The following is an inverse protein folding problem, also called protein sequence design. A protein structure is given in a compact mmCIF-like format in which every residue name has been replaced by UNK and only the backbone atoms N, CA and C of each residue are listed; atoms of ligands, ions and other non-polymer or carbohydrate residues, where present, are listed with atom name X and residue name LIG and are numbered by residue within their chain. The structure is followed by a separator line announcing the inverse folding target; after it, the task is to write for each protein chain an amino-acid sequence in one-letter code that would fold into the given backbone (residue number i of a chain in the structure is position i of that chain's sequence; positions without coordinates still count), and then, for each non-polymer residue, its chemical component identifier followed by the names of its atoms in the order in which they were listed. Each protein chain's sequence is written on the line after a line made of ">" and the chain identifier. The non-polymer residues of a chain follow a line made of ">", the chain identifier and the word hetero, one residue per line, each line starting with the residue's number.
data_IF_082044229900
#
_entry.id   IF_082044229900
#
_cell.length_a   1.000
_cell.length_b   1.000
_cell.length_c   1.000
_cell.angle_alpha   90.00
_cell.angle_beta   90.00
_cell.angle_gamma   90.00
#
_symmetry.space_group_name_H-M   'P 1'
#
loop_
_entity.id
_entity.type
_entity.pdbx_description
1 polymer ?
#
# COMPACT_ATOMS: atom_id res chain seq x y z
N UNK A 1 -8.35 -12.37 -19.30
CA UNK A 1 -9.31 -11.49 -19.53
C UNK A 1 -10.55 -11.63 -20.29
N UNK A 2 -11.43 -11.58 -19.09
CA UNK A 2 -12.81 -11.89 -19.11
C UNK A 2 -13.33 -10.60 -20.28
N UNK A 3 -14.31 -10.89 -21.69
CA UNK A 3 -14.92 -9.84 -22.30
C UNK A 3 -16.49 -9.42 -21.45
N UNK A 4 -16.18 -8.26 -21.09
CA UNK A 4 -17.35 -8.02 -19.91
C UNK A 4 -18.04 -6.91 -20.98
N UNK A 5 -19.51 -7.46 -21.57
CA UNK A 5 -20.74 -6.65 -22.59
C UNK A 5 -21.20 -5.39 -21.69
N UNK A 6 -21.32 -5.52 -20.61
CA UNK A 6 -21.77 -4.49 -19.79
C UNK A 6 -22.32 -3.08 -19.60
N UNK A 7 -20.45 -2.71 -20.34
CA UNK A 7 -19.88 -1.33 -20.78
C UNK A 7 -19.92 -1.15 -22.47
N UNK A 8 -20.56 -1.99 -23.04
CA UNK A 8 -20.32 -1.99 -24.73
C UNK A 8 -21.35 -0.58 -25.10
N UNK A 9 -21.02 -0.05 -26.04
CA UNK A 9 -21.52 0.94 -26.24
C UNK A 9 -22.43 1.69 -25.07
N UNK A 10 -22.02 1.92 -23.98
CA UNK A 10 -22.41 2.60 -22.61
C UNK A 10 -21.76 4.05 -22.27
N UNK A 11 -22.61 4.85 -22.08
CA UNK A 11 -21.45 5.81 -21.80
C UNK A 11 -20.92 5.85 -20.23
N UNK A 12 -19.78 5.90 -19.99
CA UNK A 12 -18.87 6.30 -19.06
C UNK A 12 -18.18 7.45 -18.31
N UNK A 13 -18.30 7.76 -17.17
CA UNK A 13 -17.58 9.03 -16.69
C UNK A 13 -16.56 8.33 -16.17
N UNK A 14 -14.96 8.97 -16.33
CA UNK A 14 -13.96 8.11 -15.29
C UNK A 14 -13.82 9.77 -14.56
N UNK A 15 -13.92 9.96 -13.34
CA UNK A 15 -13.47 11.16 -12.05
C UNK A 15 -12.36 10.81 -11.77
N UNK A 16 -11.35 11.85 -12.39
CA UNK A 16 -9.71 11.97 -11.65
C UNK A 16 -8.82 10.94 -12.29
N UNK A 17 -8.30 11.55 -12.86
CA UNK A 17 -6.55 11.11 -13.86
C UNK A 17 -5.67 10.39 -12.99
N UNK A 18 -5.35 10.24 -11.90
CA UNK A 18 -4.46 9.34 -10.75
C UNK A 18 -3.68 8.54 -11.64
N UNK A 19 -3.56 7.71 -11.31
CA UNK A 19 -3.10 5.94 -12.27
C UNK A 19 -3.43 5.18 -12.38
N UNK A 20 -4.59 4.74 -11.37
CA UNK A 20 -5.94 4.30 -11.12
C UNK A 20 -7.13 4.60 -12.28
N UNK A 21 -7.30 6.13 -12.25
CA UNK A 21 -8.54 6.76 -13.57
C UNK A 21 -7.85 6.20 -14.59
N UNK A 22 -6.39 6.63 -15.45
CA UNK A 22 -6.16 5.99 -16.38
C UNK A 22 -6.26 4.76 -16.59
N UNK A 23 -5.81 4.42 -16.46
CA UNK A 23 -6.54 2.67 -16.50
C UNK A 23 -7.42 2.30 -16.38
N UNK A 24 -8.27 2.47 -15.61
CA UNK A 24 -10.03 2.16 -15.83
C UNK A 24 -10.44 3.19 -17.18
N UNK A 25 -9.86 4.40 -17.68
CA UNK A 25 -10.23 4.72 -18.70
C UNK A 25 -10.02 3.96 -20.31
N UNK A 26 -8.74 3.56 -20.25
CA UNK A 26 -7.98 2.85 -21.02
C UNK A 26 -8.94 1.43 -21.17
N UNK A 27 -9.44 0.44 -20.39
CA UNK A 27 -9.54 -0.58 -20.30
C UNK A 27 -11.00 -0.17 -20.29
N UNK A 28 -12.19 0.29 -20.02
CA UNK A 28 -13.26 1.10 -20.52
C UNK A 28 -13.64 1.28 -21.86
N UNK A 29 -12.21 1.78 -22.79
CA UNK A 29 -12.32 2.45 -23.74
C UNK A 29 -12.25 0.72 -24.86
N UNK A 30 -11.15 -0.08 -24.29
CA UNK A 30 -10.73 -1.78 -24.91
C UNK A 30 -12.38 -2.37 -24.66
N UNK A 31 -13.03 -2.06 -23.17
CA UNK A 31 -14.18 -2.79 -23.90
C UNK A 31 -15.77 -2.57 -24.33
N UNK A 32 -15.13 -1.53 -25.12
CA UNK A 32 -16.28 -0.68 -26.36
C UNK A 32 -17.17 0.20 -25.63
N UNK A 33 -16.85 0.82 -24.09
CA UNK A 33 -17.45 1.81 -23.65
C UNK A 33 -17.37 3.34 -24.36
N UNK A 34 -18.36 4.13 -24.29
CA UNK A 34 -17.87 5.49 -24.48
C UNK A 34 -17.37 6.18 -23.58
N UNK A 35 -16.18 6.56 -23.44
CA UNK A 35 -15.44 7.41 -22.16
C UNK A 35 -15.33 8.39 -21.87
N UNK A 36 -16.10 9.04 -21.73
CA UNK A 36 -15.68 10.63 -21.14
C UNK A 36 -14.86 10.55 -19.91
N UNK A 37 -13.30 11.37 -19.65
CA UNK A 37 -13.12 11.71 -18.71
C UNK A 37 -13.01 13.20 -18.39
N UNK A 38 -13.08 13.12 -16.39
CA UNK A 38 -13.39 14.55 -16.02
C UNK A 38 -12.04 14.54 -14.82
N UNK A 39 -11.04 15.97 -14.98
CA UNK A 39 -9.96 15.81 -13.96
C UNK A 39 -10.12 17.49 -13.89
N UNK A 40 -9.67 17.93 -12.69
CA UNK A 40 -9.68 19.48 -12.29
C UNK A 40 -8.10 19.83 -12.46
N UNK A 41 -7.29 19.14 -12.66
CA UNK A 41 -6.12 19.65 -13.21
C UNK A 41 -5.88 20.75 -14.96
N UNK A 42 -5.51 21.61 -15.34
CA UNK A 42 -5.70 22.11 -16.41
C UNK A 42 -5.29 21.05 -17.33
N UNK A 43 -5.43 21.20 -18.79
CA UNK A 43 -5.31 20.01 -20.05
C UNK A 43 -3.48 20.25 -19.44
N UNK A 44 -3.40 21.58 -20.15
CA UNK A 44 -1.65 21.49 -20.00
C UNK A 44 -0.19 21.50 -19.19
N UNK A 45 -1.42 20.59 -18.31
CA UNK A 45 -0.67 20.17 -16.59
C UNK A 45 -0.82 18.86 -16.33
N UNK A 46 -1.44 18.30 -17.47
CA UNK A 46 -1.76 16.35 -17.73
C UNK A 46 -1.23 15.65 -18.64
N UNK A 47 -0.64 15.36 -18.39
CA UNK A 47 0.15 14.27 -19.64
C UNK A 47 -1.03 13.08 -19.50
N UNK A 48 -1.76 12.64 -19.32
CA UNK A 48 -2.39 11.54 -19.00
C UNK A 48 -3.73 12.24 -19.66
N UNK A 49 -4.29 13.23 -19.56
CA UNK A 49 -4.96 13.91 -20.24
C UNK A 49 -4.91 14.07 -21.89
N UNK A 50 -3.79 14.56 -22.00
CA UNK A 50 -3.06 14.80 -23.22
C UNK A 50 -2.93 12.96 -24.13
N UNK A 51 -2.22 12.11 -23.08
CA UNK A 51 -2.65 10.95 -24.16
C UNK A 51 -3.87 10.40 -24.07
N UNK A 52 -4.52 9.88 -23.04
CA UNK A 52 -5.66 9.52 -23.63
C UNK A 52 -6.93 10.44 -24.86
N UNK A 53 -6.01 11.68 -24.83
CA UNK A 53 -7.18 12.69 -26.34
C UNK A 53 -6.69 11.82 -27.39
N UNK A 54 -5.00 11.80 -27.52
CA UNK A 54 -4.37 11.18 -28.32
C UNK A 54 -4.92 10.03 -29.02
N UNK A 55 -5.25 9.31 -27.83
CA UNK A 55 -5.91 7.89 -28.12
C UNK A 55 -7.59 7.78 -28.62
N UNK A 56 -7.96 9.47 -28.41
CA UNK A 56 -9.55 9.34 -29.00
C UNK A 56 -10.49 9.12 -28.10
N UNK A 57 -9.90 9.52 -26.89
CA UNK A 57 -10.63 9.55 -25.36
C UNK A 57 -11.54 10.84 -25.44
N UNK A 58 -12.71 11.12 -25.04
CA UNK A 58 -12.88 12.55 -24.48
C UNK A 58 -12.61 12.88 -23.03
N UNK A 59 -11.96 14.06 -23.24
CA UNK A 59 -11.42 14.22 -21.80
C UNK A 59 -11.62 16.16 -21.92
N UNK A 60 -12.28 16.32 -20.10
CA UNK A 60 -12.94 17.22 -20.07
C UNK A 60 -11.57 17.76 -18.45
N UNK A 61 -11.29 19.17 -18.86
CA UNK A 61 -9.79 19.50 -17.64
C UNK A 61 -10.06 20.68 -17.28
N UNK A 62 -9.58 21.32 -16.03
CA UNK A 62 -9.18 22.60 -15.34
C UNK A 62 -10.83 22.72 -14.70
N UNK A 63 -11.47 21.50 -14.15
CA UNK A 63 -12.24 22.03 -13.39
C UNK A 63 -13.60 20.49 -13.44
N UNK A 64 -14.58 20.71 -12.64
CA UNK A 64 -15.60 19.52 -12.66
C UNK A 64 -16.77 20.04 -13.00
N UNK A 65 -17.25 20.48 -14.08
CA UNK A 65 -18.85 21.43 -15.02
C UNK A 65 -19.56 20.60 -14.45
N UNK A 66 -20.52 20.27 -13.49
CA UNK A 66 -21.73 19.56 -13.03
C UNK A 66 -23.02 19.31 -14.24
N UNK A 67 -22.46 19.91 -15.68
CA UNK A 67 -23.73 20.12 -16.25
C UNK A 67 -23.22 18.97 -17.41
N UNK A 68 -21.85 18.36 -17.10
CA UNK A 68 -21.86 17.25 -17.85
C UNK A 68 -22.11 15.92 -17.38
N UNK A 69 -22.18 15.69 -15.92
CA UNK A 69 -24.08 14.99 -15.63
C UNK A 69 -25.53 14.65 -16.41
N UNK A 70 -25.69 15.96 -17.03
CA UNK A 70 -26.68 16.20 -17.91
C UNK A 70 -26.35 14.88 -19.01
N UNK A 71 -25.31 13.98 -19.34
CA UNK A 71 -25.49 13.08 -20.67
C UNK A 71 -25.98 12.12 -19.31
N UNK A 72 -26.30 10.97 -20.34
CA UNK A 72 -27.23 9.63 -19.77
C UNK A 72 -25.48 8.71 -19.54
N UNK A 73 -24.97 8.77 -18.58
CA UNK A 73 -23.47 7.88 -18.12
C UNK A 73 -24.57 6.26 -17.35
N UNK A 74 -23.93 5.60 -17.61
CA UNK A 74 -24.51 4.10 -17.40
C UNK A 74 -23.52 4.12 -15.98
N UNK A 75 -22.56 4.74 -16.06
CA UNK A 75 -21.88 4.72 -14.73
C UNK A 75 -20.33 5.78 -14.55
N UNK A 76 -20.47 5.89 -12.86
CA UNK A 76 -19.29 6.75 -13.07
C UNK A 76 -18.04 5.94 -12.69
N UNK A 77 -16.83 6.20 -12.66
CA UNK A 77 -16.10 5.18 -12.35
C UNK A 77 -14.85 6.62 -11.72
N UNK A 78 -15.19 6.75 -10.11
CA UNK A 78 -13.97 7.98 -9.50
C UNK A 78 -12.82 7.34 -8.80
N UNK A 79 -11.63 8.39 -9.10
CA UNK A 79 -10.74 7.87 -8.55
C UNK A 79 -10.66 7.78 -6.83
N UNK A 80 -10.33 6.52 -6.18
CA UNK A 80 -10.40 6.35 -4.65
C UNK A 80 -10.37 7.58 -3.73
N UNK A 81 -9.82 8.17 -4.25
CA UNK A 81 -9.17 9.70 -3.54
C UNK A 81 -10.44 11.09 -3.78
N UNK A 82 -11.04 10.98 -4.46
CA UNK A 82 -12.58 12.05 -4.68
C UNK A 82 -12.86 11.49 -3.61
N UNK A 83 -13.41 12.57 -2.57
CA UNK A 83 -14.63 12.42 -1.47
C UNK A 83 -15.55 11.80 -1.94
N UNK A 84 -16.62 11.25 -1.30
CA UNK A 84 -18.31 11.26 -1.79
C UNK A 84 -18.97 12.31 -1.55
N UNK A 85 -18.79 13.69 -0.94
CA UNK A 85 -18.91 14.98 -0.75
C UNK A 85 -18.36 15.59 -1.96
N UNK A 86 -17.52 14.96 -2.73
CA UNK A 86 -17.36 16.02 -4.29
C UNK A 86 -18.95 15.87 -4.99
N UNK A 87 -19.38 17.62 -5.06
CA UNK A 87 -20.73 17.72 -5.99
C UNK A 87 -20.48 16.75 -6.83
N UNK A 88 -19.62 16.10 -8.06
CA UNK A 88 -19.94 15.43 -9.25
C UNK A 88 -20.40 13.99 -8.61
N UNK A 89 -19.50 13.45 -7.59
CA UNK A 89 -20.00 12.06 -6.78
C UNK A 89 -21.38 12.76 -6.29
N UNK A 90 -21.95 13.66 -5.34
CA UNK A 90 -22.69 13.76 -4.93
C UNK A 90 -24.50 14.00 -5.67
N UNK A 91 -23.96 14.60 -7.16
CA UNK A 91 -25.23 14.81 -8.58
C UNK A 91 -24.89 13.76 -8.86
N UNK A 92 -24.00 12.76 -8.92
CA UNK A 92 -24.07 11.44 -9.85
C UNK A 92 -25.18 10.72 -8.97
N UNK A 93 -24.75 9.98 -7.37
CA UNK A 93 -25.60 9.65 -6.80
C UNK A 93 -27.21 10.06 -7.06
N UNK A 94 -27.51 11.47 -6.82
CA UNK A 94 -29.10 11.93 -6.88
C UNK A 94 -29.59 11.48 -8.13
N UNK A 95 -28.68 11.60 -8.85
CA UNK A 95 -29.24 10.88 -10.71
C UNK A 95 -29.24 9.45 -10.57
N UNK A 96 -29.30 8.50 -9.67
CA UNK A 96 -29.04 7.23 -9.64
C UNK A 96 -27.80 6.33 -10.22
N UNK A 97 -27.27 7.12 -10.89
CA UNK A 97 -25.87 7.11 -11.51
C UNK A 97 -24.86 5.77 -10.30
N UNK A 98 -24.41 4.64 -10.57
CA UNK A 98 -23.61 4.19 -9.68
C UNK A 98 -22.41 4.29 -9.74
N UNK A 99 -21.53 4.48 -9.11
CA UNK A 99 -20.56 4.68 -8.24
C UNK A 99 -18.81 4.23 -8.16
N UNK A 100 -18.25 3.47 -9.04
CA UNK A 100 -17.11 2.39 -8.57
C UNK A 100 -16.02 2.84 -8.66
N UNK A 101 -15.14 2.12 -7.95
CA UNK A 101 -13.60 2.34 -7.94
C UNK A 101 -13.19 1.03 -8.70
N UNK A 102 -11.77 1.90 -9.64
CA UNK A 102 -10.96 0.85 -10.64
C UNK A 102 -10.81 -0.66 -10.70
N UNK A 103 -11.13 -1.08 -8.66
CA UNK A 103 -11.05 -2.54 -8.27
C UNK A 103 -12.29 -3.21 -8.62
N UNK A 104 -13.53 -2.37 -8.68
CA UNK A 104 -14.31 -3.14 -9.54
C UNK A 104 -14.47 -3.84 -10.99
N UNK A 105 -13.44 -2.65 -11.58
CA UNK A 105 -13.11 -3.28 -13.22
C UNK A 105 -12.38 -4.23 -13.48
N UNK A 106 -11.24 -4.04 -12.30
CA UNK A 106 -10.71 -5.59 -12.52
C UNK A 106 -10.86 -7.18 -11.85
N UNK A 107 -11.92 -6.97 -10.74
CA UNK A 107 -12.49 -7.93 -10.77
C UNK A 107 -13.45 -8.70 -11.71
N UNK A 108 -14.56 -7.65 -12.67
CA UNK A 108 -15.34 -7.99 -13.45
C UNK A 108 -14.64 -8.94 -14.66
N UNK A 109 -13.04 -8.38 -15.00
CA UNK A 109 -12.33 -8.78 -16.20
C UNK A 109 -11.54 -9.72 -15.44
N UNK A 110 -11.25 -10.07 -14.57
CA UNK A 110 -10.10 -10.81 -14.07
C UNK A 110 -10.53 -12.33 -14.54
N UNK A 111 -9.60 -13.35 -14.76
CA UNK A 111 -9.80 -15.09 -15.20
C UNK A 111 -9.17 -15.38 -13.21
N UNK A 112 -8.11 -14.35 -12.78
CA UNK A 112 -7.78 -15.01 -11.74
C UNK A 112 -8.63 -15.33 -10.72
N UNK A 113 -8.04 -15.90 -10.03
CA UNK A 113 -8.90 -15.51 -8.54
C UNK A 113 -8.17 -14.75 -7.50
N UNK A 114 -8.83 -14.10 -6.81
CA UNK A 114 -8.54 -12.82 -6.21
C UNK A 114 -8.52 -12.87 -4.71
N UNK A 115 -7.39 -12.55 -4.07
CA UNK A 115 -6.83 -12.59 -2.30
C UNK A 115 -6.83 -10.72 -2.38
N UNK A 116 -7.95 -10.13 -1.59
CA UNK A 116 -8.26 -8.75 -0.80
C UNK A 116 -7.66 -8.17 0.18
N UNK A 117 -6.38 -7.80 0.70
CA UNK A 117 -6.22 -7.64 1.59
C UNK A 117 -6.21 -6.23 2.23
N UNK A 118 -6.87 -6.18 3.58
CA UNK A 118 -7.18 -4.88 3.97
C UNK A 118 -7.14 -4.60 5.35
N UNK A 119 -7.17 -3.31 6.29
CA UNK A 119 -6.80 -3.11 7.38
C UNK A 119 -6.21 -1.97 7.71
N UNK A 120 -5.80 -0.97 8.93
CA UNK A 120 -4.96 0.01 8.87
C UNK A 120 -3.43 0.19 8.48
N UNK A 121 -3.17 -0.98 9.62
CA UNK A 121 -1.60 -1.17 8.98
C UNK A 121 -1.26 -2.54 8.67
N UNK A 122 0.11 -2.94 8.19
CA UNK A 122 0.81 -4.50 7.67
C UNK A 122 0.20 -4.88 6.12
N UNK A 123 -1.02 -4.08 5.86
CA UNK A 123 -1.49 -4.72 4.27
C UNK A 123 -0.39 -4.81 3.17
N UNK A 124 0.22 -3.79 3.54
CA UNK A 124 1.59 -3.58 2.25
C UNK A 124 2.37 -5.01 2.59
N UNK A 125 2.90 -4.86 3.63
CA UNK A 125 3.81 -6.15 4.26
C UNK A 125 2.99 -7.46 4.33
N UNK A 126 1.90 -7.67 4.34
CA UNK A 126 0.98 -8.73 4.55
C UNK A 126 0.70 -9.37 2.67
N UNK A 127 0.84 -8.32 2.02
CA UNK A 127 0.13 -8.35 0.75
C UNK A 127 1.83 -9.41 -0.46
N UNK A 128 2.20 -8.14 0.36
CA UNK A 128 3.84 -8.43 -0.36
C UNK A 128 4.23 -10.00 -0.13
N UNK A 129 4.28 -10.30 1.32
CA UNK A 129 4.22 -11.54 1.86
C UNK A 129 3.63 -12.58 1.16
N UNK A 130 2.92 -12.48 0.93
CA UNK A 130 1.48 -13.59 0.19
C UNK A 130 1.66 -13.43 -0.88
N UNK A 131 2.25 -12.56 -1.73
CA UNK A 131 2.62 -12.71 -3.11
C UNK A 131 4.08 -13.34 -3.74
N UNK A 132 4.90 -12.91 -3.05
CA UNK A 132 6.27 -14.08 -2.56
C UNK A 132 6.01 -15.92 -2.58
N UNK A 133 5.17 -15.49 -1.07
CA UNK A 133 4.50 -16.76 -1.06
C UNK A 133 3.80 -18.00 -2.03
N UNK A 134 3.40 -16.96 -2.32
CA UNK A 134 2.12 -17.69 -3.73
C UNK A 134 3.20 -18.17 -4.75
N UNK A 135 4.29 -17.08 -5.13
CA UNK A 135 4.88 -17.03 -6.39
C UNK A 135 6.35 -18.18 -5.95
N UNK A 136 6.42 -18.55 -5.02
CA UNK A 136 7.36 -19.57 -4.43
C UNK A 136 6.90 -21.17 -4.70
N UNK A 137 5.53 -21.22 -4.12
CA UNK A 137 4.71 -22.40 -4.81
C UNK A 137 4.30 -22.33 -5.81
N UNK A 138 4.45 -21.37 -6.73
CA UNK A 138 4.24 -21.65 -8.67
C UNK A 138 2.80 -20.99 -8.66
N UNK A 139 2.16 -20.45 -7.80
CA UNK A 139 0.73 -20.04 -8.23
C UNK A 139 0.93 -18.73 -8.61
N UNK A 140 1.46 -18.04 -8.95
CA UNK A 140 1.93 -16.62 -9.94
C UNK A 140 0.71 -15.64 -8.96
N UNK A 141 1.48 -15.38 -7.73
CA UNK A 141 1.11 -14.60 -6.75
C UNK A 141 1.10 -12.92 -7.37
N UNK A 142 0.02 -12.22 -8.44
CA UNK A 142 0.57 -11.10 -8.96
C UNK A 142 -0.01 -10.30 -7.63
N UNK A 143 0.82 -8.83 -7.47
CA UNK A 143 0.49 -7.71 -6.65
C UNK A 143 0.14 -7.00 -6.99
N UNK A 144 -0.83 -6.52 -6.99
CA UNK A 144 -1.58 -4.94 -7.27
C UNK A 144 -2.47 -4.26 -6.70
N UNK A 145 -3.14 -3.20 -7.03
CA UNK A 145 -4.37 -2.10 -6.37
C UNK A 145 -3.89 -1.13 -5.44
N UNK A 146 -3.76 -1.00 -4.36
CA UNK A 146 -3.35 0.04 -3.89
C UNK A 146 -1.53 -0.09 -3.80
N UNK A 147 -0.81 -0.83 -4.08
CA UNK A 147 0.53 -1.33 -4.39
C UNK A 147 0.89 -1.40 -5.85
N UNK A 148 2.51 -1.10 -6.30
CA UNK A 148 2.01 -1.94 -7.71
C UNK A 148 1.21 -0.95 -8.48
N UNK A 149 1.30 -2.14 -9.23
CA UNK A 149 0.08 -1.57 -10.57
C UNK A 149 -1.03 -1.20 -10.05
N UNK A 150 -2.38 -0.44 -11.20
CA UNK A 150 -3.31 -0.46 -11.20
C UNK A 150 -4.57 -1.73 -11.15
N UNK A 151 -5.01 -2.40 -10.01
CA UNK A 151 -5.51 -3.62 -10.13
C UNK A 151 -5.86 -4.19 -11.61
N UNK A 152 -6.66 -3.12 -12.48
CA UNK A 152 -7.53 -3.07 -13.94
C UNK A 152 -6.43 -3.69 -14.81
N UNK A 153 -5.35 -2.83 -14.48
CA UNK A 153 -4.04 -3.13 -15.77
C UNK A 153 -3.43 -4.33 -15.07
N UNK A 154 -3.56 -4.93 -14.20
CA UNK A 154 -3.06 -6.68 -14.16
C UNK A 154 -4.01 -7.39 -14.20
N UNK A 155 -5.04 -7.47 -13.90
CA UNK A 155 -6.03 -8.06 -14.46
C UNK A 155 -6.20 -8.41 -15.86
N UNK A 156 -5.70 -7.43 -16.18
CA UNK A 156 -6.17 -7.86 -18.14
C UNK A 156 -5.05 -9.11 -18.52
N UNK A 157 -3.75 -9.27 -17.68
CA UNK A 157 -2.87 -10.17 -18.13
C UNK A 157 -2.45 -11.00 -17.70
N UNK A 158 -3.20 -11.08 -16.04
CA UNK A 158 -3.50 -12.76 -15.46
C UNK A 158 -4.32 -13.66 -16.36
N UNK A 159 -3.92 -15.11 -15.68
CA UNK A 159 -4.44 -15.87 -16.09
C UNK A 159 -5.11 -16.95 -15.20
N UNK A 160 -5.88 -17.84 -15.29
CA UNK A 160 -6.47 -18.90 -14.36
C UNK A 160 -5.75 -19.77 -13.34
N UNK A 161 -3.84 -19.53 -13.69
CA UNK A 161 -3.20 -20.38 -13.03
C UNK A 161 -2.48 -18.47 -12.04
N UNK A 162 -2.81 -17.90 -12.36
CA UNK A 162 -2.25 -17.13 -11.46
C UNK A 162 -3.12 -16.25 -10.12
N UNK A 163 -2.91 -15.40 -9.45
CA UNK A 163 -3.41 -14.92 -8.16
C UNK A 163 -3.57 -13.98 -8.49
N UNK A 164 -4.38 -12.84 -8.05
CA UNK A 164 -4.16 -11.44 -8.09
C UNK A 164 -4.50 -11.11 -6.13
N UNK A 165 -2.86 -10.97 -5.70
CA UNK A 165 -3.20 -10.45 -4.58
C UNK A 165 -3.16 -9.11 -4.04
N UNK A 166 -4.68 -8.60 -4.14
CA UNK A 166 -4.83 -7.11 -4.20
C UNK A 166 -4.95 -6.53 -3.08
N UNK A 167 -3.70 -5.48 -2.71
CA UNK A 167 -4.33 -4.31 -1.30
C UNK A 167 -5.09 -3.71 -1.89
N UNK A 168 -6.10 -3.36 -0.79
CA UNK A 168 -7.44 -2.31 -0.69
C UNK A 168 -7.49 -1.19 0.32
N UNK A 169 -7.28 -0.03 -0.19
CA UNK A 169 -7.70 0.65 0.81
C UNK A 169 -9.29 0.87 0.97
N UNK A 170 -9.36 1.58 2.19
CA UNK A 170 -11.22 1.89 2.65
C UNK A 170 -11.59 2.69 1.64
N UNK A 171 -11.10 4.01 0.70
CA UNK A 171 -11.64 4.72 -0.34
C UNK A 171 -11.62 4.05 -1.69
N UNK A 172 -11.34 2.44 -2.10
CA UNK A 172 -11.47 1.78 -2.97
C UNK A 172 -12.80 0.64 -2.80
N UNK A 173 -12.58 0.49 -1.69
CA UNK A 173 -13.42 -0.83 -0.98
C UNK A 173 -15.18 -0.13 -0.87
N UNK A 174 -15.17 1.16 -0.47
CA UNK A 174 -16.29 2.18 -0.92
C UNK A 174 -17.30 1.88 -2.46
N UNK A 175 -16.44 1.43 -3.22
CA UNK A 175 -17.28 2.10 -4.94
C UNK A 175 -17.02 0.27 -5.37
N UNK A 176 -17.36 -0.09 -4.67
CA UNK A 176 -17.26 -2.11 -5.13
C UNK A 176 -18.72 -2.43 -5.39
N UNK A 177 -19.36 -2.97 -5.79
CA UNK A 177 -21.03 -3.13 -6.03
C UNK A 177 -20.70 -5.23 -5.91
N UNK A 178 -20.10 -5.56 -6.99
CA UNK A 178 -20.15 -6.84 -7.59
C UNK A 178 -18.77 -8.10 -7.34
N UNK A 179 -17.58 -7.49 -6.40
CA UNK A 179 -16.39 -7.16 -6.05
C UNK A 179 -16.07 -8.60 -5.35
N UNK A 180 -16.01 -9.49 -5.51
CA UNK A 180 -15.98 -11.05 -4.77
C UNK A 180 -14.66 -11.57 -4.52
N UNK A 181 -13.90 -11.67 -3.42
CA UNK A 181 -12.51 -12.41 -3.45
C UNK A 181 -12.75 -13.79 -3.03
N UNK A 182 -12.17 -14.35 -3.15
CA UNK A 182 -11.95 -16.20 -2.59
C UNK A 182 -11.60 -15.88 -0.83
N UNK A 183 -10.43 -15.36 -1.08
CA UNK A 183 -10.00 -14.96 0.41
C UNK A 183 -9.75 -13.49 0.77
N UNK A 184 -10.65 -13.35 1.99
CA UNK A 184 -9.83 -12.04 2.19
C UNK A 184 -9.44 -11.65 3.41
N UNK A 185 -8.63 -10.74 3.11
CA UNK A 185 -7.80 -10.05 4.92
C UNK A 185 -7.81 -9.21 5.64
N UNK A 186 -8.12 -8.89 6.80
CA UNK A 186 -8.14 -7.68 7.80
C UNK A 186 -7.46 -7.83 8.51
N UNK A 187 -5.98 -7.22 8.46
CA UNK A 187 -4.87 -6.87 9.44
C UNK A 187 -5.15 -6.62 10.51
N UNK A 188 -5.78 -5.73 10.42
CA UNK A 188 -6.44 -4.94 11.76
C UNK A 188 -7.31 -3.63 11.67
N UNK A 189 -7.92 -3.06 12.45
CA UNK A 189 -8.75 -2.27 12.71
C UNK A 189 -8.14 -1.14 13.64
N UNK A 190 -7.83 0.38 13.51
CA UNK A 190 -7.61 1.35 13.95
C UNK A 190 -7.89 2.38 13.46
N UNK A 191 -8.29 3.31 14.24
CA UNK A 191 -8.96 4.64 14.28
C UNK A 191 -7.88 5.59 13.18
N UNK A 192 -7.92 5.40 11.84
CA UNK A 192 -7.16 6.55 10.71
C UNK A 192 -8.51 6.93 9.69
N UNK A 193 -7.67 8.08 8.96
CA UNK A 193 -8.92 8.78 7.99
C UNK A 193 -9.89 9.17 8.52
N UNK A 194 -10.61 9.57 9.77
CA UNK A 194 -11.38 9.85 10.21
C UNK A 194 -11.74 10.97 9.47
N UNK A 195 -11.10 11.68 9.33
CA UNK A 195 -11.14 13.33 8.44
C UNK A 195 -12.38 13.38 7.16
N UNK A 196 -11.99 11.78 6.34
CA UNK A 196 -13.01 11.59 5.11
C UNK A 196 -13.74 10.48 5.57
N UNK A 197 -13.77 9.34 6.54
CA UNK A 197 -15.20 8.98 6.74
C UNK A 197 -15.95 9.28 7.97
N UNK A 198 -15.91 10.57 8.22
CA UNK A 198 -16.86 10.97 9.51
C UNK A 198 -16.58 10.21 10.56
N UNK A 199 -16.32 9.15 10.69
CA UNK A 199 -15.84 8.41 11.72
C UNK A 199 -15.52 6.86 11.81
N UNK A 200 -15.35 6.40 12.92
CA UNK A 200 -14.53 5.12 12.91
C UNK A 200 -15.43 4.18 12.68
N UNK A 201 -16.43 4.30 13.24
CA UNK A 201 -17.52 2.76 12.35
C UNK A 201 -17.96 2.78 11.01
N UNK A 202 -17.95 4.37 10.35
CA UNK A 202 -18.18 4.20 8.76
C UNK A 202 -16.35 3.82 8.54
N UNK A 203 -15.48 4.01 8.84
CA UNK A 203 -14.15 3.61 8.28
C UNK A 203 -14.20 2.08 8.35
N UNK A 204 -14.37 1.36 9.79
CA UNK A 204 -14.82 -0.45 9.50
C UNK A 204 -15.90 -0.60 8.87
N UNK A 205 -16.95 -0.05 8.59
CA UNK A 205 -18.03 -0.33 7.29
C UNK A 205 -17.57 -0.58 6.08
N UNK A 206 -16.62 0.76 5.46
CA UNK A 206 -16.20 0.80 4.44
C UNK A 206 -14.93 -0.37 4.04
N UNK A 207 -14.13 -1.07 4.94
CA UNK A 207 -13.61 -1.72 4.80
C UNK A 207 -14.04 -3.36 5.27
N UNK A 208 -15.07 -3.55 5.97
CA UNK A 208 -15.76 -4.50 5.71
C UNK A 208 -16.58 -4.62 4.78
N UNK A 209 -16.94 -3.59 3.77
CA UNK A 209 -17.40 -4.44 2.50
C UNK A 209 -16.51 -5.14 1.69
N UNK A 210 -15.16 -5.12 1.84
CA UNK A 210 -14.13 -6.49 1.50
C UNK A 210 -15.00 -7.74 1.26
N UNK A 211 -15.73 -8.24 2.16
CA UNK A 211 -16.52 -9.46 2.26
C UNK A 211 -18.33 -9.40 1.79
N UNK A 212 -18.81 -8.23 1.35
CA UNK A 212 -20.23 -8.29 1.37
C UNK A 212 -20.58 -9.44 0.97
N UNK A 213 -19.59 -9.59 -0.47
CA UNK A 213 -20.25 -10.55 -1.41
C UNK A 213 -19.88 -12.52 -1.64
N UNK A 214 -18.82 -11.98 -0.51
CA UNK A 214 -18.49 -13.62 0.14
C UNK A 214 -19.64 -14.60 0.44
N UNK A 215 -19.34 -15.83 0.35
CA UNK A 215 -20.06 -16.77 0.69
C UNK A 215 -19.43 -17.84 1.24
N UNK A 216 -20.08 -18.90 1.95
CA UNK A 216 -19.74 -20.10 2.84
C UNK A 216 -18.53 -20.84 1.84
N UNK A 217 -18.20 -20.72 0.45
CA UNK A 217 -17.08 -21.33 0.00
C UNK A 217 -15.60 -20.73 0.34
N UNK A 218 -16.10 -19.34 0.56
CA UNK A 218 -14.52 -17.84 0.68
C UNK A 218 -14.09 -18.00 2.18
N UNK A 219 -13.02 -17.80 2.47
CA UNK A 219 -12.33 -17.60 3.52
C UNK A 219 -12.07 -16.20 3.85
N UNK A 220 -12.64 -15.64 5.39
CA UNK A 220 -12.01 -14.32 5.44
C UNK A 220 -10.72 -14.28 6.95
N UNK A 221 -9.90 -14.13 6.58
CA UNK A 221 -8.53 -14.11 7.89
C UNK A 221 -8.68 -12.97 8.43
N UNK A 222 -8.84 -13.15 10.26
CA UNK A 222 -9.13 -11.97 10.59
C UNK A 222 -7.85 -11.80 11.98
N UNK A 223 -7.92 -11.06 12.65
CA UNK A 223 -6.89 -10.32 13.31
C UNK A 223 -7.36 -10.58 15.22
N UNK A 224 -7.74 -12.20 15.44
CA UNK A 224 -8.00 -12.34 16.91
C UNK A 224 -7.55 -11.53 18.27
N UNK A 225 -6.14 -10.89 17.62
CA UNK A 225 -5.87 -9.90 18.93
C UNK A 225 -6.83 -8.78 18.70
N UNK A 226 -7.60 -8.82 18.28
CA UNK A 226 -8.85 -7.51 18.29
C UNK A 226 -9.84 -7.99 18.86
N UNK A 227 -10.78 -7.56 19.53
CA UNK A 227 -12.56 -7.92 20.48
C UNK A 227 -13.37 -7.51 19.05
N UNK A 228 -12.70 -6.25 18.07
CA UNK A 228 -13.68 -5.81 17.07
C UNK A 228 -13.61 -7.09 15.88
N UNK A 229 -12.53 -7.46 15.89
CA UNK A 229 -12.02 -8.58 14.90
C UNK A 229 -13.26 -9.83 15.47
N UNK A 230 -13.02 -10.22 16.74
CA UNK A 230 -13.91 -11.19 17.09
C UNK A 230 -15.66 -10.86 16.70
N UNK A 231 -16.27 -9.52 16.94
CA UNK A 231 -17.66 -9.46 16.81
C UNK A 231 -17.77 -9.47 15.21
N UNK A 232 -17.08 -9.21 14.48
CA UNK A 232 -17.37 -8.77 13.11
C UNK A 232 -17.36 -10.34 12.24
N UNK A 233 -16.18 -11.39 12.83
CA UNK A 233 -16.36 -12.80 11.91
C UNK A 233 -17.98 -13.34 12.85
N UNK A 234 -18.56 -12.75 13.64
CA UNK A 234 -20.20 -13.66 13.76
C UNK A 234 -20.71 -12.83 12.49
N UNK A 235 -20.48 -11.49 11.66
CA UNK A 235 -21.54 -10.74 10.90
C UNK A 235 -21.08 -11.70 9.54
N UNK A 236 -20.13 -12.13 8.99
CA UNK A 236 -20.10 -12.48 7.96
C UNK A 236 -20.51 -14.17 7.51
N UNK A 237 -21.22 -14.37 6.47
CA UNK A 237 -21.08 -15.68 5.91
C UNK A 237 -19.96 -16.69 5.16
N UNK A 238 -18.54 -15.71 4.92
CA UNK A 238 -17.63 -16.67 4.60
C UNK A 238 -16.98 -17.19 5.29
N UNK A 239 -16.43 -18.56 5.98
CA UNK A 239 -15.66 -19.08 6.82
C UNK A 239 -14.86 -18.80 7.64
N UNK A 240 -15.03 -18.29 8.80
CA UNK A 240 -13.89 -17.30 9.42
C UNK A 240 -12.44 -18.61 9.82
N UNK A 241 -10.87 -17.85 9.28
CA UNK A 241 -10.15 -18.15 9.55
C UNK A 241 -9.19 -17.04 10.90
N UNK A 242 -9.16 -17.13 11.59
CA UNK A 242 -8.65 -16.51 12.84
C UNK A 242 -7.00 -16.72 12.60
N UNK A 243 -6.36 -15.85 12.78
CA UNK A 243 -5.17 -15.53 13.52
C UNK A 243 -4.21 -14.70 14.22
N UNK A 244 -3.55 -14.93 15.33
CA UNK A 244 -3.85 -14.38 16.54
C UNK A 244 -1.63 -14.66 17.28
N UNK A 245 -1.21 -13.82 17.85
CA UNK A 245 -0.59 -13.91 18.75
C UNK A 245 -0.09 -13.55 20.17
N UNK A 246 -1.61 -13.76 20.39
CA UNK A 246 -1.95 -13.51 22.00
C UNK A 246 -2.33 -14.69 22.66
N UNK A 247 -3.64 -15.20 21.63
CA UNK A 247 -4.12 -16.82 22.38
C UNK A 247 -4.13 -17.96 21.21
N UNK A 248 -3.96 -19.05 21.34
CA UNK A 248 -4.31 -20.06 20.88
C UNK A 248 -6.05 -19.93 20.06
N UNK A 249 -5.66 -20.23 18.51
CA UNK A 249 -7.26 -20.37 17.80
C UNK A 249 -7.12 -21.23 16.79
N UNK A 250 -8.11 -21.51 16.28
CA UNK A 250 -8.51 -22.48 15.37
C UNK A 250 -7.84 -21.80 14.01
N UNK A 251 -6.91 -21.57 13.56
CA UNK A 251 -6.25 -20.71 13.05
C UNK A 251 -4.48 -20.94 12.45
N UNK A 252 -4.34 -19.75 12.45
CA UNK A 252 -2.72 -19.02 12.34
C UNK A 252 -2.48 -18.63 13.65
N UNK A 253 -1.76 -18.77 14.65
CA UNK A 253 -0.89 -18.93 15.73
C UNK A 253 0.08 -18.60 16.71
N UNK A 254 0.53 -17.67 17.41
CA UNK A 254 2.17 -17.46 18.09
C UNK A 254 1.92 -18.45 19.67
N UNK A 255 2.33 -19.60 19.72
CA UNK A 255 3.01 -19.73 21.19
C UNK A 255 4.20 -20.95 21.08
N UNK A 256 5.00 -20.61 22.26
CA UNK A 256 6.15 -20.70 22.84
C UNK A 256 7.01 -20.27 21.89
N UNK A 257 7.33 -19.30 20.86
CA UNK A 257 7.98 -18.17 19.83
C UNK A 257 7.97 -19.07 18.68
N UNK A 258 7.22 -20.22 18.22
CA UNK A 258 6.71 -20.97 17.26
C UNK A 258 5.45 -19.85 16.14
N UNK A 259 5.42 -20.34 15.55
CA UNK A 259 3.84 -19.51 14.67
C UNK A 259 3.74 -21.35 14.30
N UNK A 260 2.54 -20.96 14.16
CA UNK A 260 1.49 -22.93 14.46
C UNK A 260 0.44 -21.85 13.19
N UNK A 261 0.01 -23.24 12.59
CA UNK A 261 -1.36 -23.27 11.95
C UNK A 261 -2.19 -24.58 12.23
N UNK A 262 -3.07 -24.74 13.00
CA UNK A 262 -4.23 -25.27 13.51
C UNK A 262 -3.32 -26.85 14.46
N UNK A 263 -2.30 -25.99 15.34
CA UNK A 263 -1.42 -26.90 16.07
C UNK A 263 -0.04 -27.57 15.40
N UNK A 264 0.12 -27.63 14.01
CA UNK A 264 1.14 -27.46 12.72
C UNK A 264 2.33 -26.49 12.86
N UNK A 265 3.53 -27.05 13.32
CA UNK A 265 4.23 -25.40 13.85
C UNK A 265 4.97 -25.66 11.86
N UNK A 266 4.77 -24.45 11.76
CA UNK A 266 5.28 -23.77 10.51
C UNK A 266 6.78 -23.42 10.74
N UNK A 267 7.23 -22.02 11.31
CA UNK A 267 8.22 -21.97 11.56
C UNK A 267 8.88 -21.21 13.07
N UNK A 268 9.58 -21.02 13.00
CA UNK A 268 9.87 -19.83 14.42
C UNK A 268 9.65 -18.49 14.00
N UNK A 269 9.20 -17.78 15.26
CA UNK A 269 9.34 -16.94 15.10
C UNK A 269 10.50 -15.38 14.77
N UNK A 270 11.67 -16.23 15.44
CA UNK A 270 13.27 -15.76 15.03
C UNK A 270 13.49 -16.15 13.94
N UNK A 271 12.88 -17.03 13.14
CA UNK A 271 13.50 -17.09 11.84
C UNK A 271 12.74 -15.94 10.71
N UNK A 272 11.81 -15.35 10.66
CA UNK A 272 11.21 -14.01 10.25
C UNK A 272 12.39 -13.44 9.61
N UNK A 273 12.58 -12.60 7.99
CA UNK A 273 13.48 -12.01 7.45
C UNK A 273 13.61 -10.91 8.03
N UNK A 274 12.01 -10.13 8.48
CA UNK A 274 11.87 -8.89 9.29
C UNK A 274 12.02 -9.10 10.79
N UNK A 275 12.31 -8.06 11.35
CA UNK A 275 11.74 -8.08 12.54
C UNK A 275 10.82 -7.29 13.06
N UNK A 276 10.25 -7.77 14.23
CA UNK A 276 8.90 -6.91 14.96
C UNK A 276 8.11 -7.61 15.23
N UNK A 277 7.04 -7.47 16.28
CA UNK A 277 5.81 -8.03 16.53
C UNK A 277 4.72 -8.33 15.73
N UNK A 278 4.66 -6.64 15.00
CA UNK A 278 3.40 -6.44 13.84
C UNK A 278 4.19 -6.93 12.58
N UNK A 279 5.34 -7.49 12.71
CA UNK A 279 5.60 -8.46 11.56
C UNK A 279 5.11 -9.90 11.52
N UNK A 280 5.07 -10.33 12.70
CA UNK A 280 5.05 -11.78 13.29
C UNK A 280 3.29 -11.74 13.22
N UNK A 281 2.53 -10.63 13.35
CA UNK A 281 1.16 -10.83 13.16
C UNK A 281 1.10 -10.67 11.38
N UNK A 282 1.87 -10.16 10.59
CA UNK A 282 1.74 -9.95 9.03
C UNK A 282 1.87 -11.26 8.41
N UNK A 283 3.15 -11.73 9.47
CA UNK A 283 3.42 -13.71 9.02
C UNK A 283 2.57 -14.54 9.38
N UNK A 284 1.73 -14.56 10.72
CA UNK A 284 0.48 -15.91 10.62
C UNK A 284 -1.00 -15.42 9.54
N UNK A 285 -1.11 -13.89 9.73
CA UNK A 285 -2.25 -13.96 8.47
C UNK A 285 -1.33 -14.17 6.82
N UNK A 286 -0.27 -14.41 6.74
CA UNK A 286 0.32 -14.88 5.43
C UNK A 286 0.22 -16.49 5.18
N UNK A 287 0.73 -17.00 6.60
CA UNK A 287 0.72 -18.66 7.04
C UNK A 287 -0.88 -18.67 6.57
N UNK A 288 -2.11 -18.09 7.59
CA UNK A 288 -3.27 -18.18 7.22
C UNK A 288 -3.57 -18.80 5.37
N UNK A 289 -3.10 -17.66 4.65
CA UNK A 289 -3.64 -17.59 3.33
C UNK A 289 -3.45 -18.49 2.85
N UNK A 290 -1.59 -18.69 2.85
CA UNK A 290 -0.88 -19.78 2.04
C UNK A 290 -1.17 -21.58 2.45
N UNK A 291 -1.85 -21.93 3.79
CA UNK A 291 -2.18 -23.07 4.02
C UNK A 291 -3.54 -23.12 3.48
N UNK A 292 -4.68 -22.23 3.33
CA UNK A 292 -5.51 -22.11 2.41
C UNK A 292 -5.69 -22.50 0.99
N UNK A 293 -4.61 -21.99 0.64
CA UNK A 293 -4.07 -22.23 -1.04
C UNK A 293 -2.85 -23.78 -0.96
N UNK A 294 -2.89 -24.06 -0.07
CA UNK A 294 -2.44 -25.50 -0.20
C UNK A 294 -0.78 -25.99 0.00
N UNK A 295 0.05 -24.29 0.34
CA UNK A 295 1.32 -24.69 0.27
C UNK A 295 2.30 -25.13 1.18
N UNK A 296 2.93 -25.89 1.23
CA UNK A 296 3.66 -26.37 1.91
C UNK A 296 4.57 -25.54 2.90
N UNK A 297 5.00 -26.40 4.18
CA UNK A 297 5.76 -25.26 5.27
C UNK A 297 6.80 -25.25 5.05
N UNK A 298 7.34 -25.68 4.28
CA UNK A 298 9.07 -25.53 3.76
C UNK A 298 8.87 -24.40 2.97
N UNK A 299 8.30 -24.55 1.98
CA UNK A 299 8.08 -23.12 0.97
C UNK A 299 7.71 -21.59 1.59
N UNK A 300 6.86 -21.51 2.94
CA UNK A 300 6.38 -20.74 3.67
C UNK A 300 7.47 -20.30 4.74
N UNK A 301 7.98 -21.08 5.11
CA UNK A 301 9.28 -20.91 6.15
C UNK A 301 10.45 -19.90 5.10
N UNK A 302 11.13 -20.93 4.20
CA UNK A 302 12.18 -20.42 3.23
C UNK A 302 11.94 -18.93 2.55
N UNK A 303 10.42 -18.79 2.44
CA UNK A 303 10.15 -17.39 2.28
C UNK A 303 10.19 -16.53 2.95
N UNK A 304 9.19 -16.63 4.15
CA UNK A 304 9.25 -15.71 4.99
C UNK A 304 10.72 -15.40 5.94
N UNK A 305 11.29 -16.05 5.71
CA UNK A 305 13.06 -16.11 6.31
C UNK A 305 13.75 -15.46 5.31
N UNK A 306 13.54 -15.31 4.08
CA UNK A 306 14.36 -14.84 3.07
C UNK A 306 13.71 -13.24 3.03
N UNK A 307 12.68 -12.98 3.43
CA UNK A 307 11.80 -11.85 3.46
C UNK A 307 12.32 -10.59 3.56
N UNK A 308 13.33 -9.99 3.17
CA UNK A 308 13.73 -8.65 3.09
C UNK A 308 13.18 -7.25 3.64
N UNK A 309 11.53 -7.66 3.81
CA UNK A 309 11.16 -6.17 3.71
C UNK A 309 10.06 -5.88 2.66
N UNK A 310 9.40 -4.84 2.78
CA UNK A 310 8.96 -3.96 1.35
C UNK A 310 9.99 -2.93 0.67
N UNK A 311 9.89 -3.38 -0.30
CA UNK A 311 11.05 -2.12 -1.45
C UNK A 311 10.70 -0.79 -0.63
N UNK A 312 11.71 -0.15 -0.42
CA UNK A 312 11.66 1.45 0.31
C UNK A 312 10.64 1.81 1.26
N UNK A 313 10.57 0.59 2.04
CA UNK A 313 9.69 0.51 3.65
C UNK A 313 10.38 -0.42 4.26
N UNK A 314 11.10 0.25 5.39
CA UNK A 314 12.27 0.23 6.70
C UNK A 314 13.11 -1.11 5.85
N UNK A 315 13.05 -1.51 4.26
CA UNK A 315 14.01 -2.74 3.86
C UNK A 315 15.38 -2.54 4.06
N UNK A 316 15.55 -3.50 4.79
CA UNK A 316 16.84 -4.38 4.84
C UNK A 316 17.80 -3.98 3.31
N UNK A 317 18.75 -3.68 3.59
CA UNK A 317 19.30 -3.99 2.38
C UNK A 317 20.95 -4.26 2.50
N UNK A 318 21.46 -4.12 3.32
CA UNK A 318 22.80 -4.52 3.63
C UNK A 318 23.79 -4.58 4.67
N UNK A 319 24.49 -5.31 5.28
CA UNK A 319 25.48 -5.16 5.90
C UNK A 319 27.09 -4.73 5.45
N UNK A 320 27.86 -3.69 5.58
CA UNK A 320 28.97 -3.31 4.84
C UNK A 320 29.54 -2.80 6.64
N UNK A 321 30.58 -3.35 6.51
CA UNK A 321 31.74 -3.16 7.66
C UNK A 321 31.33 -2.79 9.27
N UNK A 322 30.11 -3.77 9.56
CA UNK A 322 29.35 -3.80 10.19
C UNK A 322 28.46 -2.75 10.73
N UNK A 323 28.39 -1.74 9.54
CA UNK A 323 26.74 -0.73 9.23
C UNK A 323 25.81 -1.45 8.83
N UNK A 324 24.90 -1.47 9.08
CA UNK A 324 23.53 -1.79 8.56
C UNK A 324 22.73 -0.34 8.07
N UNK A 325 22.18 -1.06 6.80
CA UNK A 325 21.67 -0.04 5.80
C UNK A 325 20.26 -0.21 5.61
N UNK A 326 18.97 0.75 5.90
CA UNK A 326 17.98 0.59 5.63
C UNK A 326 17.31 1.47 4.38
N UNK A 327 16.51 1.14 3.95
CA UNK A 327 16.17 1.76 2.93
C UNK A 327 14.37 1.73 3.33
N UNK A 328 14.12 2.95 3.61
CA UNK A 328 12.22 4.00 4.14
C UNK A 328 12.10 5.13 3.30
N UNK A 329 12.84 5.09 1.96
CA UNK A 329 12.30 6.10 0.65
C UNK A 329 10.88 6.39 0.63
N UNK A 330 9.65 5.56 1.06
CA UNK A 330 8.47 5.80 0.97
C UNK A 330 8.19 6.18 2.00
N UNK A 331 8.32 6.93 3.37
CA UNK A 331 8.69 7.69 4.79
C UNK A 331 8.61 9.43 3.84
N UNK A 332 7.33 9.46 3.16
CA UNK A 332 7.29 10.89 2.39
C UNK A 332 6.38 12.18 3.03
N UNK A 333 6.63 11.69 4.87
CA UNK A 333 5.56 12.86 5.84
C UNK A 333 6.48 12.67 7.17
N UNK A 334 6.22 13.39 8.38
CA UNK A 334 7.13 13.26 9.54
C UNK A 334 6.61 11.77 10.38
N UNK A 335 5.29 11.65 9.97
CA UNK A 335 4.75 10.50 11.07
C UNK A 335 4.98 9.15 10.35
N UNK A 336 5.80 9.21 9.16
CA UNK A 336 5.99 7.63 8.42
C UNK A 336 7.35 7.44 9.46
N UNK A 337 8.26 8.51 9.06
CA UNK A 337 10.04 8.56 9.93
C UNK A 337 9.49 8.28 11.30
N UNK A 338 8.61 9.33 12.19
CA UNK A 338 8.71 8.86 13.52
C UNK A 338 8.00 7.34 13.88
N UNK A 339 7.70 6.57 12.53
CA UNK A 339 7.76 4.77 13.32
C UNK A 339 8.77 4.39 12.65
N UNK A 340 9.33 4.73 12.07
CA UNK A 340 10.54 4.04 11.38
C UNK A 340 11.74 4.15 12.05
N UNK A 341 11.53 5.19 13.09
CA UNK A 341 12.64 5.50 14.11
C UNK A 341 12.52 4.77 15.32
N UNK A 342 11.50 4.54 15.68
CA UNK A 342 10.77 3.55 16.60
C UNK A 342 11.27 2.28 16.92
N UNK A 343 12.06 1.99 15.89
CA UNK A 343 12.46 0.47 15.92
C UNK A 343 13.54 0.56 16.08
N UNK A 344 14.26 1.57 15.87
CA UNK A 344 16.05 1.47 15.97
C UNK A 344 16.45 2.24 17.69
N UNK A 345 17.46 1.62 17.96
CA UNK A 345 18.30 2.89 18.92
C UNK A 345 18.39 3.89 18.53
N UNK A 346 18.27 5.08 18.39
CA UNK A 346 18.96 6.48 18.16
C UNK A 346 20.40 6.64 18.37
N UNK A 347 20.72 6.15 19.45
CA UNK A 347 22.47 6.40 19.46
C UNK A 347 23.21 6.22 18.52
N UNK A 348 22.52 4.46 17.72
CA UNK A 348 23.38 4.47 16.29
C UNK A 348 22.90 4.46 15.18
N UNK A 349 21.99 5.65 15.20
CA UNK A 349 21.22 5.54 13.57
C UNK A 349 21.77 6.93 13.48
N UNK A 350 22.14 6.88 11.84
CA UNK A 350 22.66 8.10 11.13
C UNK A 350 21.13 8.01 10.14
N UNK A 351 20.05 9.18 10.53
CA UNK A 351 19.42 9.19 9.52
C UNK A 351 19.54 10.46 8.13
N UNK A 352 19.02 10.00 7.13
CA UNK A 352 19.24 10.36 5.96
C UNK A 352 17.82 11.11 5.34
N UNK A 353 17.41 12.61 5.94
CA UNK A 353 16.39 13.16 5.36
C UNK A 353 16.26 14.42 5.18
N UNK A 354 15.22 14.61 4.80
CA UNK A 354 14.92 15.72 3.35
C UNK A 354 14.28 15.93 1.84
N UNK A 355 13.89 16.81 1.47
CA UNK A 355 13.10 16.80 0.14
C UNK A 355 12.44 17.57 -0.20
N UNK A 356 11.07 17.84 -0.54
CA UNK A 356 10.26 18.49 -1.17
C UNK A 356 10.02 19.44 -0.16
N UNK A 357 10.11 21.05 -0.22
CA UNK A 357 9.23 21.62 1.27
C UNK A 357 7.90 22.37 0.71
N UNK A 358 7.00 21.41 1.77
CA UNK A 358 5.59 22.00 1.76
C UNK A 358 5.17 22.77 2.82
N UNK A 359 6.28 23.67 3.24
CA UNK A 359 6.23 24.33 3.99
C UNK A 359 5.66 23.60 5.70
N UNK A 360 6.10 22.48 5.65
CA UNK A 360 5.47 22.15 7.38
C UNK A 360 6.86 22.10 8.21
N UNK A 361 6.97 22.31 9.15
CA UNK A 361 7.46 22.52 10.42
C UNK A 361 7.81 21.23 10.49
N UNK A 362 9.22 20.79 11.33
CA UNK A 362 9.53 19.70 11.90
C UNK A 362 9.56 19.18 13.20
N UNK A 363 8.88 20.39 13.99
CA UNK A 363 8.71 19.91 15.63
C UNK A 363 8.03 18.93 15.93
N UNK A 364 7.25 18.38 15.35
CA UNK A 364 6.92 17.51 15.66
C UNK A 364 7.47 15.90 15.79
N UNK A 365 8.89 16.15 14.41
CA UNK A 365 10.07 15.27 14.16
C UNK A 365 11.33 14.95 15.91
N UNK A 366 11.09 16.26 16.72
CA UNK A 366 12.10 17.12 17.41
C UNK A 366 12.33 15.33 18.79
N UNK A 367 11.37 14.99 19.13
CA UNK A 367 11.30 14.19 20.12
C UNK A 367 11.71 12.94 20.15
N UNK A 368 11.47 12.23 18.40
CA UNK A 368 11.62 11.31 18.08
C UNK A 368 13.39 11.08 17.11
N UNK A 369 13.65 12.20 16.65
CA UNK A 369 15.30 12.41 16.54
C UNK A 369 16.01 13.16 17.36
N UNK A 370 15.96 13.46 19.04
CA UNK A 370 16.72 13.29 19.89
C UNK A 370 17.67 11.85 20.57
N UNK A 371 18.88 12.44 20.27
CA UNK A 371 19.90 11.15 20.56
C UNK A 371 20.09 10.51 19.11
N UNK A 372 19.77 10.80 18.18
CA UNK A 372 20.25 10.24 16.99
C UNK A 372 21.99 10.57 17.30
N UNK A 373 22.75 9.83 16.19
CA UNK A 373 24.18 9.87 16.12
C UNK A 373 24.47 11.09 15.13
N UNK A 374 23.79 11.17 14.16
CA UNK A 374 23.80 11.82 12.90
C UNK A 374 23.22 12.07 12.31
N UNK A 375 22.88 13.34 11.41
CA UNK A 375 21.50 13.26 10.32
C UNK A 375 22.43 13.74 9.06
N UNK A 376 22.22 13.21 8.53
CA UNK A 376 22.67 13.79 6.66
C UNK A 376 21.21 14.27 6.27
N UNK A 377 21.41 15.47 5.89
CA UNK A 377 20.71 16.21 5.18
C UNK A 377 20.25 16.73 3.99
N UNK A 378 19.17 16.65 2.98
CA UNK A 378 19.59 17.13 1.76
C UNK A 378 17.94 17.73 0.86
N UNK A 379 18.36 18.37 0.02
CA UNK A 379 16.75 18.96 -0.26
C UNK A 379 16.27 20.15 -0.31
N UNK A 380 15.07 19.96 -0.76
CA UNK A 380 14.49 22.13 -0.30
C UNK A 380 14.57 22.40 0.83
N UNK A 381 13.79 20.98 1.68
CA UNK A 381 13.17 21.29 3.33
C UNK A 381 14.42 21.34 4.43
N UNK A 382 16.08 21.58 3.52
CA UNK A 382 17.13 21.40 4.54
C UNK A 382 16.77 22.49 5.23
N UNK A 383 16.55 23.40 5.39
CA UNK A 383 16.62 24.69 6.10
C UNK A 383 15.60 24.32 7.25
N UNK A 384 14.38 23.74 7.21
CA UNK A 384 13.57 23.48 8.19
C UNK A 384 13.75 22.21 9.14
N UNK A 385 14.43 20.76 8.34
CA UNK A 385 15.04 19.97 8.84
C UNK A 385 16.00 20.11 9.55
N UNK A 386 16.89 21.06 9.58
CA UNK A 386 17.89 21.47 10.17
C UNK A 386 17.63 21.82 11.71
N UNK A 387 16.86 23.03 11.20
CA UNK A 387 15.84 23.82 12.59
C UNK A 387 15.72 22.59 13.82
N UNK A 388 14.77 21.75 13.08
CA UNK A 388 14.49 20.45 14.22
C UNK A 388 15.86 19.63 14.40
N UNK A 389 16.74 19.56 13.82
CA UNK A 389 18.12 19.09 13.97
C UNK A 389 18.67 19.93 15.35
N UNK A 390 18.79 21.31 15.43
CA UNK A 390 19.32 21.83 15.96
C UNK A 390 18.82 22.27 17.46
N UNK A 391 16.86 22.32 17.51
CA UNK A 391 16.46 21.80 18.27
C UNK A 391 16.90 20.70 19.27
N UNK A 392 16.70 19.48 18.50
CA UNK A 392 16.78 18.08 19.10
C UNK A 392 18.21 17.78 19.63
N UNK A 393 19.57 18.88 19.14
CA UNK A 393 20.74 19.03 19.58
C UNK A 393 21.98 17.74 18.94
N UNK A 394 21.06 17.85 17.74
CA UNK A 394 21.79 16.40 16.94
C UNK A 394 22.43 17.34 15.94
N UNK A 395 24.04 16.74 15.97
CA UNK A 395 24.70 16.90 14.68
C UNK A 395 24.49 16.72 13.06
N UNK A 396 24.68 17.60 12.55
CA UNK A 396 24.29 17.01 10.83
C UNK A 396 25.43 17.78 9.82
N UNK A 397 25.41 17.28 8.70
CA UNK A 397 25.72 17.35 7.36
C UNK A 397 25.00 17.54 5.69
N UNK A 398 25.66 18.34 5.08
CA UNK A 398 24.70 18.63 4.32
C UNK A 398 24.80 17.87 2.91
N UNK A 399 23.82 17.20 2.03
CA UNK A 399 24.20 16.50 0.89
C UNK A 399 23.56 16.89 0.03
N UNK A 400 24.08 16.78 -1.59
CA UNK A 400 23.69 17.24 -2.71
C UNK A 400 22.61 16.21 -3.28
N UNK A 401 22.32 15.30 -3.14
CA UNK A 401 21.55 14.13 -3.31
C UNK A 401 21.73 12.93 -2.40
N UNK A 402 21.11 12.02 -2.99
CA UNK A 402 20.64 10.30 -1.59
C UNK A 402 21.72 9.84 -2.30
N UNK A 403 22.74 9.76 -3.29
CA UNK A 403 23.95 9.06 -3.33
C UNK A 403 25.24 9.82 -2.17
N UNK A 404 25.50 11.32 -2.38
CA UNK A 404 25.93 12.04 -1.69
C UNK A 404 25.85 11.44 -0.07
N UNK A 405 24.50 11.70 0.12
CA UNK A 405 23.80 11.21 1.60
C UNK A 405 24.53 9.75 2.22
N UNK A 406 23.94 9.26 1.18
CA UNK A 406 24.89 7.69 1.64
C UNK A 406 26.07 7.45 1.81
N UNK A 407 27.08 7.88 1.02
CA UNK A 407 28.25 7.81 1.10
C UNK A 407 29.07 8.79 2.63
N UNK A 408 28.09 9.70 2.56
CA UNK A 408 28.11 10.74 3.63
C UNK A 408 27.64 10.25 5.01
N UNK A 409 26.67 9.97 5.28
CA UNK A 409 26.57 8.92 6.07
C UNK A 409 27.36 7.57 6.30
N UNK A 410 27.80 6.61 5.48
CA UNK A 410 28.68 5.63 5.70
C UNK A 410 29.85 5.99 6.23
N UNK A 411 30.65 7.34 5.66
CA UNK A 411 31.68 7.53 6.28
C UNK A 411 31.63 8.10 7.79
N UNK A 412 30.62 8.71 7.90
CA UNK A 412 30.52 8.71 9.64
C UNK A 412 29.92 7.67 10.78
N UNK A 413 29.52 6.75 10.12
CA UNK A 413 29.22 5.41 10.68
C UNK A 413 30.39 4.88 11.12
N UNK A 414 30.13 3.95 12.17
CA UNK A 414 31.17 2.68 12.85
C UNK A 414 30.54 1.73 13.07
N UNK A 415 31.08 0.72 12.86
CA UNK A 415 30.49 -0.89 13.26
C UNK A 415 29.90 -1.01 14.54
N UNK A 416 28.08 -1.42 13.73
CA UNK A 416 27.44 -1.95 14.89
C UNK A 416 26.33 -0.72 14.65
N UNK A 417 26.50 0.29 13.75
CA UNK A 417 25.88 1.40 13.19
C UNK A 417 24.99 1.28 12.30
N UNK A 418 23.43 2.18 12.45
CA UNK A 418 22.28 2.04 11.49
C UNK A 418 22.59 3.34 10.21
N UNK A 419 22.51 3.23 8.73
CA UNK A 419 22.51 3.86 7.75
C UNK A 419 20.79 3.84 7.78
N UNK A 420 20.09 5.00 7.72
CA UNK A 420 18.68 5.03 7.42
C UNK A 420 17.70 5.68 6.40
N UNK A 421 17.72 5.54 5.05
CA UNK A 421 17.19 6.11 4.69
C UNK A 421 15.75 6.37 5.09
N UNK A 422 14.89 7.76 5.24
CA UNK A 422 13.60 8.06 6.01
C UNK A 422 13.18 9.30 6.03
N UNK A 423 13.40 9.88 4.51
CA UNK A 423 13.16 11.42 4.44
C UNK A 423 12.24 12.42 5.31
N UNK A 424 11.15 11.87 5.62
CA UNK A 424 10.38 12.39 5.89
C UNK A 424 9.75 13.64 5.26
N UNK A 425 9.74 13.39 3.58
CA UNK A 425 9.70 13.94 2.87
C UNK A 425 9.15 13.37 1.57
N UNK A 426 8.34 14.29 0.75
CA UNK A 426 8.43 13.73 -0.81
C UNK A 426 9.60 14.20 -1.38
N UNK A 427 9.66 13.38 -2.70
CA UNK A 427 10.85 13.23 -3.32
C UNK A 427 10.85 14.20 -4.67
N UNK A 428 9.73 14.89 -4.82
CA UNK A 428 9.65 15.71 -6.09
C UNK A 428 10.31 16.39 -6.25
N UNK A 429 11.25 17.42 -5.57
CA UNK A 429 12.30 18.78 -5.66
C UNK A 429 13.27 17.96 -6.51
N UNK A 430 13.77 16.37 -6.13
CA UNK A 430 15.03 15.94 -7.01
C UNK A 430 14.89 14.36 -8.06
N UNK A 431 13.79 14.04 -7.35
CA UNK A 431 13.26 12.77 -8.21
C UNK A 431 11.87 12.93 -8.40
N UNK A 432 11.47 12.01 -9.70
CA UNK A 432 10.18 11.61 -10.06
C UNK A 432 9.27 11.31 -9.04
N UNK A 433 9.48 10.51 -8.13
CA UNK A 433 8.87 9.74 -7.28
C UNK A 433 9.85 8.85 -5.89
N UNK A 434 9.39 8.63 -5.15
CA UNK A 434 9.98 7.67 -3.90
C UNK A 434 10.54 6.44 -4.34
N UNK A 435 10.35 6.40 -5.58
CA UNK A 435 10.74 4.79 -5.70
C UNK A 435 12.21 4.73 -6.54
N UNK A 436 12.16 5.77 -7.35
CA UNK A 436 13.63 6.36 -7.92
C UNK A 436 14.81 7.09 -7.27
N UNK A 437 14.20 7.41 -5.86
CA UNK A 437 14.90 7.90 -5.20
C UNK A 437 15.50 6.77 -3.64
N UNK A 438 14.72 5.90 -4.16
CA UNK A 438 15.15 4.31 -2.80
C UNK A 438 16.32 3.78 -3.28
N UNK A 439 15.93 3.50 -5.03
CA UNK A 439 16.66 3.03 -6.32
C UNK A 439 17.68 3.34 -5.99
N UNK A 440 18.43 3.98 -6.15
CA UNK A 440 19.37 5.53 -5.80
C UNK A 440 20.38 5.09 -5.10
N UNK A 441 19.19 5.12 -3.46
CA UNK A 441 19.96 4.60 -2.06
C UNK A 441 20.16 2.78 -2.30
N UNK A 442 19.41 1.68 -3.03
CA UNK A 442 20.10 0.87 -3.32
C UNK A 442 21.63 0.67 -4.05
N UNK A 443 21.26 1.54 -5.13
CA UNK A 443 22.80 1.20 -5.94
C UNK A 443 23.79 1.52 -5.58
N UNK A 444 23.30 2.69 -4.96
CA UNK A 444 24.49 3.42 -3.70
C UNK A 444 25.53 2.40 -2.51
N UNK A 445 24.14 1.63 -1.68
CA UNK A 445 24.89 0.89 -0.85
C UNK A 445 25.47 0.16 -1.55
N UNK A 446 25.30 -0.94 -2.76
CA UNK A 446 25.57 -1.63 -3.85
C UNK A 446 27.20 -1.34 -4.12
N UNK A 447 27.10 -0.34 -4.43
CA UNK A 447 28.52 0.33 -5.14
C UNK A 447 29.58 1.10 -3.70
N UNK A 448 29.22 0.64 -2.23
CA UNK A 448 30.18 0.68 -1.45
C UNK A 448 31.12 -0.76 -0.77
N UNK A 449 31.01 -1.49 -1.72
CA UNK A 449 31.35 -3.27 -1.27
C UNK A 449 32.98 -2.83 -1.99
#
# INVERSE_FOLDING_TARGET
>A
MKFVKQFENKKVLVLGLAKSGESAARLLDRLGAIVTVNDGKPFEENPAAQSLLEEGIKVVTGGHPLELLDEDFAVMVKNPGIPYTNPMVEKALEKGIPVLTEVELAYLISDAPIIGITGSNGKTTTTTMIGEVLTAAGQGGLLSGNIGFPASQVAQTATEKDVLVMELSSFQLMGIEAFHPEIAVITNLMPTHIDYHGSFENYVAAKWNLQKNMTEKDVIVLNFNQDLAKELATKTKARVLPFSTVEKVDGAYLEDGLLKFKGEVVMRADELGVPGSHNVENALATIAVAKVRGVENEVIKETLSAFGGVKHRLQYVDEIQGVKFYNDSKSTNILATQKALSGFDNSKVILIAGGLDRGNEFDELVPHITGLKEMVILGESAPRVKRAADKAGVPYVDAADVADATKKAFDLASSGDVVLLSPANASWDMYPNFEVRGDEFLATVKGLK
#
